data_IF_551337357038
#
_entry.id   IF_551337357038
#
_cell.length_a   1.000
_cell.length_b   1.000
_cell.length_c   1.000
_cell.angle_alpha   90.00
_cell.angle_beta   90.00
_cell.angle_gamma   90.00
#
_symmetry.space_group_name_H-M   'P 1'
#
loop_
_entity.id
_entity.type
_entity.pdbx_description
1 polymer ?
#
# COMPACT_ATOMS: atom_id res chain seq x y z
N UNK A 1 -17.69 -13.61 23.33
CA UNK A 1 -16.83 -12.66 23.70
C UNK A 1 -17.79 -10.90 22.74
N UNK A 2 -17.69 -10.03 23.24
CA UNK A 2 -19.06 -8.91 22.86
C UNK A 2 -17.75 -8.33 21.56
N UNK A 3 -18.29 -8.31 20.67
CA UNK A 3 -17.86 -7.31 19.27
C UNK A 3 -17.87 -6.46 19.83
N UNK A 4 -18.39 -5.42 20.70
CA UNK A 4 -18.79 -3.92 21.09
C UNK A 4 -16.97 -3.68 21.83
N UNK A 5 -16.64 -4.29 22.35
CA UNK A 5 -15.22 -4.03 23.00
C UNK A 5 -14.28 -4.01 21.97
N UNK A 6 -14.16 -4.75 21.11
CA UNK A 6 -13.04 -4.64 19.91
C UNK A 6 -13.21 -3.50 19.08
N UNK A 7 -14.57 -3.37 18.57
CA UNK A 7 -14.59 -1.82 17.40
C UNK A 7 -14.62 -0.89 19.09
N UNK A 8 -14.73 -0.39 19.54
CA UNK A 8 -14.43 0.52 20.33
C UNK A 8 -13.13 0.54 20.96
N UNK A 9 -12.34 -0.26 20.98
CA UNK A 9 -10.67 -0.39 21.28
C UNK A 9 -10.33 -0.20 19.82
N UNK A 10 -10.90 -0.49 18.66
CA UNK A 10 -10.03 0.03 17.02
C UNK A 10 -10.73 1.48 16.96
N UNK A 11 -11.50 1.88 17.63
CA UNK A 11 -12.18 3.41 16.96
C UNK A 11 -11.29 4.22 18.08
N UNK A 12 -11.06 4.19 19.26
CA UNK A 12 -10.19 4.82 20.26
C UNK A 12 -8.95 4.87 19.41
N UNK A 13 -8.64 3.58 19.37
CA UNK A 13 -7.43 3.62 18.80
C UNK A 13 -6.46 4.22 17.21
N UNK A 14 -7.53 4.29 16.32
CA UNK A 14 -7.97 5.22 14.79
C UNK A 14 -7.44 6.89 15.70
N UNK A 15 -8.59 7.20 16.54
CA UNK A 15 -8.60 8.51 16.79
C UNK A 15 -7.16 9.04 17.49
N UNK A 16 -6.76 7.85 18.81
CA UNK A 16 -5.28 8.09 19.49
C UNK A 16 -3.83 7.86 18.57
N UNK A 17 -4.00 7.65 17.57
CA UNK A 17 -2.90 7.49 16.77
C UNK A 17 -2.64 7.47 15.26
N UNK A 18 -3.25 8.74 15.13
CA UNK A 18 -3.34 9.67 13.95
C UNK A 18 -1.93 9.30 12.95
N UNK A 19 -0.49 10.01 13.68
CA UNK A 19 0.77 9.67 13.18
C UNK A 19 1.20 8.21 12.61
N UNK A 20 0.26 7.52 12.98
CA UNK A 20 0.99 6.16 13.15
C UNK A 20 -0.37 5.94 11.36
N UNK A 21 -1.33 5.92 11.02
CA UNK A 21 -2.05 6.13 10.13
C UNK A 21 -1.39 6.59 8.89
N UNK A 22 -1.21 7.69 8.68
CA UNK A 22 -1.20 8.73 7.82
C UNK A 22 -0.22 7.90 7.07
N UNK A 23 1.72 7.72 7.36
CA UNK A 23 2.14 6.74 6.51
C UNK A 23 1.80 6.16 5.71
N UNK A 24 1.19 4.83 6.29
CA UNK A 24 0.79 3.41 5.52
C UNK A 24 -0.55 4.33 4.47
N UNK A 25 -1.35 5.22 5.28
CA UNK A 25 -1.99 5.53 3.92
C UNK A 25 -1.48 5.58 2.78
N UNK A 26 -0.75 7.13 3.03
CA UNK A 26 0.08 7.69 2.18
C UNK A 26 0.72 6.85 1.21
N UNK A 27 1.56 5.85 1.79
CA UNK A 27 2.05 5.09 0.62
C UNK A 27 1.26 4.03 0.06
N UNK A 28 -0.23 3.54 0.35
CA UNK A 28 -0.46 2.41 0.05
C UNK A 28 -2.22 3.23 -1.35
N UNK A 29 -2.20 4.91 -1.46
CA UNK A 29 -2.60 5.80 -1.65
C UNK A 29 -1.36 5.67 -2.87
N UNK A 30 -0.01 6.49 -2.69
CA UNK A 30 0.79 6.44 -4.12
C UNK A 30 0.75 5.45 -4.55
N UNK A 31 1.12 4.28 -3.97
CA UNK A 31 1.13 2.88 -5.05
C UNK A 31 0.03 2.72 -5.82
N UNK A 32 -1.22 2.72 -5.29
CA UNK A 32 -2.73 2.37 -6.04
C UNK A 32 -2.70 3.53 -6.79
N UNK A 33 -2.64 4.70 -7.03
CA UNK A 33 -2.51 5.70 -7.58
C UNK A 33 -1.60 5.74 -9.14
N UNK A 34 -0.32 5.45 -8.48
CA UNK A 34 0.57 5.26 -9.99
C UNK A 34 0.32 3.83 -10.48
N UNK A 35 0.06 3.08 -10.20
CA UNK A 35 -0.39 1.72 -10.66
C UNK A 35 -1.83 1.91 -11.59
N UNK A 36 -2.89 2.88 -11.22
CA UNK A 36 -3.91 2.82 -11.70
C UNK A 36 -3.96 3.86 -12.98
N UNK A 37 -2.56 4.82 -12.53
CA UNK A 37 -2.55 5.82 -13.92
C UNK A 37 -1.51 5.47 -14.84
N UNK A 38 -0.68 4.74 -14.79
CA UNK A 38 0.04 3.80 -15.58
C UNK A 38 -0.97 2.75 -16.46
N UNK A 39 -1.48 1.92 -16.05
CA UNK A 39 -2.64 1.19 -16.56
C UNK A 39 -3.15 2.12 -17.57
N UNK A 40 -4.01 2.71 -17.25
CA UNK A 40 -4.60 4.02 -17.90
C UNK A 40 -4.54 4.61 -19.07
N UNK A 41 -3.10 5.48 -18.78
CA UNK A 41 -2.07 5.73 -19.93
C UNK A 41 -1.56 4.79 -20.91
N UNK A 42 -1.42 3.53 -20.42
CA UNK A 42 -0.72 2.68 -21.54
C UNK A 42 -2.15 2.14 -22.55
N UNK A 43 -3.45 2.02 -22.12
CA UNK A 43 -4.56 1.70 -22.65
C UNK A 43 -5.10 2.53 -23.26
N UNK A 44 -4.39 3.90 -23.26
CA UNK A 44 -5.41 4.85 -23.75
C UNK A 44 -4.10 5.40 -25.13
N UNK A 45 -3.31 4.87 -25.09
CA UNK A 45 -1.98 5.44 -25.84
C UNK A 45 -2.48 6.29 -27.51
N UNK A 46 -3.10 5.40 -27.72
CA UNK A 46 -3.77 5.57 -29.42
C UNK A 46 -4.39 7.34 -29.14
N UNK A 47 -4.94 7.56 -28.64
CA UNK A 47 -5.05 8.80 -28.16
C UNK A 47 -3.65 10.21 -28.40
N UNK A 48 -2.68 9.74 -28.27
CA UNK A 48 -1.12 10.79 -27.67
C UNK A 48 -0.53 10.55 -28.75
N UNK A 49 -0.16 9.59 -29.12
CA UNK A 49 0.85 8.99 -30.19
C UNK A 49 0.16 8.48 -31.47
N UNK A 50 -0.30 8.77 -32.30
CA UNK A 50 -0.72 7.70 -34.03
C UNK A 50 -0.10 6.82 -34.49
N UNK A 51 0.85 6.99 -33.97
CA UNK A 51 2.34 5.53 -33.96
C UNK A 51 2.16 4.44 -33.54
N UNK A 52 1.27 3.35 -34.26
CA UNK A 52 0.96 1.88 -33.73
C UNK A 52 2.46 0.85 -33.15
N UNK A 53 2.93 2.05 -32.28
CA UNK A 53 4.34 1.35 -32.04
C UNK A 53 4.38 0.56 -30.67
N UNK A 54 4.47 -1.20 -30.83
CA UNK A 54 3.91 -1.92 -29.95
C UNK A 54 5.22 -1.77 -28.49
N UNK A 55 6.46 -0.79 -29.02
CA UNK A 55 7.10 -0.15 -28.23
C UNK A 55 6.46 0.87 -26.80
N UNK A 56 5.68 1.30 -27.53
CA UNK A 56 4.88 2.18 -26.43
C UNK A 56 4.52 1.03 -25.00
N UNK A 57 3.58 0.26 -25.52
CA UNK A 57 2.77 -0.48 -24.86
C UNK A 57 3.95 -1.42 -24.05
N UNK A 58 4.58 -2.11 -24.39
CA UNK A 58 5.62 -2.78 -23.70
C UNK A 58 6.03 -1.98 -22.73
N UNK A 59 6.72 -0.57 -23.32
CA UNK A 59 7.19 0.04 -22.49
C UNK A 59 6.55 0.04 -21.06
N UNK A 60 4.60 0.43 -21.18
CA UNK A 60 4.11 0.89 -20.22
C UNK A 60 3.63 -0.21 -19.37
N UNK A 61 3.64 -1.95 -20.01
CA UNK A 61 3.51 -2.93 -19.11
C UNK A 61 4.96 -3.75 -18.24
N UNK A 62 5.91 -2.72 -18.46
CA UNK A 62 7.25 -3.30 -17.84
C UNK A 62 7.21 -2.20 -16.65
N UNK A 63 6.74 -1.00 -16.99
CA UNK A 63 6.65 0.25 -16.24
C UNK A 63 4.92 -0.31 -14.94
N UNK A 64 4.30 -1.02 -15.39
CA UNK A 64 3.21 -1.64 -14.27
C UNK A 64 4.09 -2.77 -12.95
N UNK A 65 4.89 -3.69 -13.61
CA UNK A 65 6.01 -4.57 -13.14
C UNK A 65 6.28 -4.01 -12.12
N UNK A 66 7.07 -2.75 -12.61
CA UNK A 66 8.25 -1.95 -12.11
C UNK A 66 7.71 -1.62 -10.62
N UNK A 67 6.29 -0.78 -10.80
CA UNK A 67 5.17 -0.40 -9.59
C UNK A 67 5.22 -1.44 -8.91
N UNK A 68 4.73 -2.38 -9.57
CA UNK A 68 4.34 -3.47 -8.65
C UNK A 68 5.64 -4.01 -7.65
N UNK A 69 6.85 -3.89 -8.40
CA UNK A 69 7.73 -4.65 -7.12
C UNK A 69 8.07 -3.17 -6.13
N UNK A 70 7.98 -1.89 -6.77
CA UNK A 70 7.97 -0.52 -5.67
C UNK A 70 7.42 -0.96 -4.63
N UNK A 71 5.85 -0.84 -4.67
CA UNK A 71 4.70 -0.89 -4.25
C UNK A 71 5.03 -2.41 -2.79
N UNK A 72 5.73 -3.28 -3.39
CA UNK A 72 5.97 -3.93 -2.09
C UNK A 72 6.92 -3.72 -1.49
N UNK A 73 7.98 -3.39 -1.65
CA UNK A 73 9.08 -2.81 -1.06
C UNK A 73 8.54 -1.57 -0.25
N UNK A 74 7.70 -0.74 -0.70
CA UNK A 74 7.15 0.44 0.11
C UNK A 74 6.38 0.19 1.25
N UNK A 75 5.23 -0.91 1.24
CA UNK A 75 4.42 -1.49 1.44
C UNK A 75 4.83 -2.41 2.40
N UNK A 76 6.65 -2.77 2.72
CA UNK A 76 6.51 -3.82 3.83
C UNK A 76 7.40 -2.96 4.50
N UNK A 77 8.25 -2.15 4.14
CA UNK A 77 8.96 -0.66 5.08
C UNK A 77 7.99 0.35 5.62
N UNK A 78 6.45 0.78 5.55
CA UNK A 78 5.71 1.17 5.94
C UNK A 78 5.20 0.15 6.76
N UNK A 79 5.10 -1.20 6.84
CA UNK A 79 4.18 -1.76 7.56
C UNK A 79 5.31 -2.21 9.04
N UNK A 80 6.97 -2.04 8.46
CA UNK A 80 7.62 -2.40 9.57
C UNK A 80 7.34 -0.65 10.54
N UNK A 81 7.61 0.09 10.45
CA UNK A 81 6.82 1.60 10.79
C UNK A 81 6.03 1.77 11.32
N UNK A 82 4.67 1.06 11.08
CA UNK A 82 3.62 1.02 12.03
C UNK A 82 2.96 -0.29 12.59
N UNK A 83 4.19 -1.36 12.71
CA UNK A 83 4.34 -2.47 13.72
C UNK A 83 4.93 -1.76 14.63
N UNK A 84 6.18 -1.60 14.23
CA UNK A 84 7.22 -0.69 15.54
C UNK A 84 6.40 0.94 16.37
N UNK A 85 5.63 0.88 15.61
CA UNK A 85 4.97 1.69 16.63
C UNK A 85 3.95 1.62 17.42
N UNK A 86 3.05 0.70 16.78
CA UNK A 86 2.06 -0.12 17.02
C UNK A 86 2.24 -1.15 18.44
N UNK A 87 3.49 -1.36 18.45
CA UNK A 87 3.94 -2.64 19.42
C UNK A 87 3.78 -1.84 20.95
N UNK A 88 4.10 -0.19 21.21
CA UNK A 88 3.97 0.69 21.91
C UNK A 88 2.74 0.12 22.56
N UNK A 89 1.60 0.50 21.55
CA UNK A 89 0.43 0.22 22.08
C UNK A 89 -0.12 -1.09 23.14
N UNK A 90 0.60 -2.21 21.67
CA UNK A 90 0.18 -2.83 22.05
C UNK A 90 0.79 -4.13 23.57
N UNK A 91 1.95 -3.14 23.99
CA UNK A 91 2.28 -3.54 25.50
C UNK A 91 1.33 -3.18 26.44
N UNK A 92 0.57 -2.20 26.19
CA UNK A 92 -0.33 -1.71 27.36
C UNK A 92 -1.72 -2.21 26.92
N UNK A 93 -2.30 -2.67 25.89
CA UNK A 93 -3.43 -3.83 25.70
C UNK A 93 -3.06 -4.89 26.28
N UNK A 94 -1.64 -5.55 26.30
CA UNK A 94 -1.26 -6.94 27.25
C UNK A 94 -0.99 -6.52 28.87
N UNK A 95 -1.09 -5.40 29.21
CA UNK A 95 -1.06 -5.40 30.57
C UNK A 95 -2.53 -5.01 31.11
N UNK A 96 -3.73 -4.78 30.19
CA UNK A 96 -5.38 -4.78 30.28
C UNK A 96 -5.60 -6.65 30.18
N UNK A 97 -5.14 -7.88 30.52
CA UNK A 97 -5.16 -8.52 30.11
C UNK A 97 -6.03 -9.34 28.61
N UNK A 98 -5.67 -8.97 27.72
CA UNK A 98 -6.38 -9.08 26.01
C UNK A 98 -5.91 -10.41 25.63
N UNK A 99 -6.49 -11.34 25.40
CA UNK A 99 -5.70 -12.18 24.73
C UNK A 99 -5.29 -12.57 23.42
N UNK A 100 -4.19 -12.56 23.39
CA UNK A 100 -3.17 -12.77 22.20
C UNK A 100 -4.13 -13.15 20.56
N UNK A 101 -4.97 -13.52 20.35
CA UNK A 101 -6.29 -13.64 19.45
C UNK A 101 -6.70 -12.66 18.96
N UNK A 102 -6.98 -11.99 20.43
CA UNK A 102 -8.21 -10.27 20.07
C UNK A 102 -7.09 -9.52 19.80
N UNK A 103 -5.81 -8.95 19.97
CA UNK A 103 -4.91 -8.54 19.24
C UNK A 103 -4.66 -8.29 18.23
N UNK A 104 -4.86 -9.91 17.40
CA UNK A 104 -4.42 -10.40 15.87
C UNK A 104 -5.56 -9.87 15.38
N UNK A 105 -6.89 -9.99 16.46
CA UNK A 105 -8.40 -9.80 15.09
C UNK A 105 -8.67 -7.61 15.20
N UNK A 106 -7.69 -7.01 16.27
CA UNK A 106 -7.54 -5.40 16.07
C UNK A 106 -6.86 -5.14 15.17
N UNK A 107 -5.63 -5.99 15.23
CA UNK A 107 -4.17 -5.71 13.77
C UNK A 107 -5.23 -5.47 12.82
N UNK A 108 -5.85 -7.08 12.57
CA UNK A 108 -6.52 -7.54 11.46
C UNK A 108 -7.71 -6.44 10.70
N UNK A 109 -8.24 -5.97 11.57
CA UNK A 109 -9.30 -4.56 10.90
C UNK A 109 -8.61 -3.52 11.13
N UNK A 110 -7.45 -2.78 11.74
CA UNK A 110 -6.99 -1.86 11.29
C UNK A 110 -6.01 -1.66 9.85
N UNK A 111 -5.85 -2.59 9.69
CA UNK A 111 -4.84 -3.07 8.47
C UNK A 111 -6.59 -3.19 6.81
N UNK A 112 -7.31 -3.41 7.42
CA UNK A 112 -8.79 -3.49 6.10
C UNK A 112 -9.07 -2.15 5.93
N UNK A 113 -9.19 -1.26 7.41
CA UNK A 113 -9.40 0.07 7.26
C UNK A 113 -8.90 0.66 6.36
N UNK A 114 -7.54 0.84 6.92
CA UNK A 114 -6.65 1.63 6.16
C UNK A 114 -5.99 0.82 4.80
N UNK A 115 -6.71 -0.26 4.41
CA UNK A 115 -6.87 -0.37 3.22
C UNK A 115 -7.64 -0.10 2.01
N UNK A 116 -9.51 -0.03 2.53
CA UNK A 116 -10.20 0.87 2.14
C UNK A 116 -10.19 2.10 1.83
N UNK A 117 -9.64 2.94 3.23
CA UNK A 117 -9.53 3.93 3.27
C UNK A 117 -8.47 4.53 2.38
N UNK A 118 -7.17 4.08 2.19
CA UNK A 118 -6.14 4.16 0.92
C UNK A 118 -6.65 4.07 -0.39
N UNK A 119 -7.51 2.93 -0.77
CA UNK A 119 -7.77 2.62 -2.18
C UNK A 119 -8.79 3.28 -2.74
N UNK A 120 -9.81 3.50 -2.04
CA UNK A 120 -10.71 4.46 -2.13
C UNK A 120 -10.57 6.00 -2.50
N UNK A 121 -9.19 6.66 -1.26
CA UNK A 121 -8.87 7.48 -1.91
C UNK A 121 -7.82 7.71 -3.31
N UNK A 122 -7.16 6.61 -3.47
CA UNK A 122 -6.52 6.47 -4.85
C UNK A 122 -7.19 6.72 -5.87
N UNK A 123 -8.34 5.80 -5.75
CA UNK A 123 -9.15 5.58 -7.19
C UNK A 123 -10.20 6.66 -7.48
N UNK A 124 -10.72 7.46 -6.26
CA UNK A 124 -10.99 8.94 -6.60
C UNK A 124 -10.26 9.46 -7.05
N UNK A 125 -8.75 9.58 -6.40
CA UNK A 125 -7.48 10.48 -6.98
C UNK A 125 -7.09 10.01 -8.34
N UNK A 126 -7.25 9.59 -8.72
CA UNK A 126 -7.14 8.83 -10.59
C UNK A 126 -8.31 8.82 -11.06
N UNK A 127 -9.42 9.03 -10.67
CA UNK A 127 -10.89 9.80 -11.32
C UNK A 127 -10.78 11.20 -11.82
N UNK A 128 -10.06 11.64 -10.40
CA UNK A 128 -10.18 13.17 -10.96
C UNK A 128 -9.21 13.75 -11.60
N UNK A 129 -7.98 12.66 -11.73
CA UNK A 129 -6.67 13.27 -12.54
C UNK A 129 -7.33 12.85 -13.97
N UNK A 130 -8.14 11.91 -14.77
CA UNK A 130 -8.79 11.45 -15.59
C UNK A 130 -9.51 12.83 -16.10
N UNK A 131 -10.63 13.10 -15.22
CA UNK A 131 -11.30 14.36 -15.64
C UNK A 131 -10.31 15.35 -15.57
N UNK A 132 -9.35 15.58 -15.28
CA UNK A 132 -8.49 16.96 -15.67
C UNK A 132 -7.92 16.69 -16.90
N UNK A 133 -7.04 15.54 -17.37
CA UNK A 133 -6.90 15.19 -18.49
C UNK A 133 -8.15 15.53 -19.87
N UNK A 134 -8.52 14.54 -19.72
CA UNK A 134 -10.17 15.08 -20.47
C UNK A 134 -10.51 16.78 -20.66
N UNK A 135 -10.13 17.66 -19.47
CA UNK A 135 -10.67 18.46 -19.39
C UNK A 135 -9.66 19.47 -20.39
N UNK A 136 -8.26 18.67 -19.94
CA UNK A 136 -7.06 19.65 -21.15
C UNK A 136 -7.46 19.27 -22.62
N UNK A 137 -7.29 18.00 -22.61
CA UNK A 137 -7.60 17.85 -23.99
C UNK A 137 -8.75 18.34 -25.13
N UNK A 138 -10.20 18.50 -24.26
CA UNK A 138 -10.70 19.56 -24.97
C UNK A 138 -10.55 20.80 -25.11
N UNK A 139 -10.62 21.33 -24.24
CA UNK A 139 -9.85 22.79 -24.56
C UNK A 139 -9.21 22.34 -25.57
N UNK A 140 -7.91 22.21 -25.71
CA UNK A 140 -6.83 21.96 -26.98
C UNK A 140 -7.41 21.41 -28.48
N UNK A 141 -8.32 20.41 -28.74
CA UNK A 141 -8.60 19.82 -29.61
C UNK A 141 -10.11 19.82 -29.77
N UNK A 142 -10.85 20.62 -29.09
CA UNK A 142 -12.33 20.97 -29.06
C UNK A 142 -12.93 19.60 -29.00
N UNK A 143 -12.30 18.30 -29.41
CA UNK A 143 -12.93 16.96 -29.26
C UNK A 143 -12.76 16.34 -27.79
N UNK A 144 -14.20 16.01 -27.02
CA UNK A 144 -14.03 15.29 -25.66
C UNK A 144 -14.14 13.37 -26.29
N UNK A 145 -13.20 13.06 -25.94
CA UNK A 145 -12.63 11.38 -25.59
C UNK A 145 -13.42 11.14 -25.37
N UNK A 146 -14.54 10.44 -24.73
CA UNK A 146 -15.38 9.70 -24.42
C UNK A 146 -14.51 8.95 -23.42
N UNK A 147 -13.78 7.95 -24.26
CA UNK A 147 -13.13 6.61 -23.40
C UNK A 147 -12.36 7.26 -22.50
N UNK A 148 -11.70 8.18 -21.89
CA UNK A 148 -10.94 8.93 -20.94
C UNK A 148 -12.21 9.26 -19.74
N UNK A 149 -13.33 9.18 -19.88
CA UNK A 149 -14.26 9.38 -18.94
C UNK A 149 -15.02 8.13 -18.73
N UNK A 150 -14.72 6.51 -18.97
CA UNK A 150 -14.86 5.60 -18.79
C UNK A 150 -14.11 4.94 -17.84
N UNK A 151 -14.62 4.46 -16.52
CA UNK A 151 -13.93 3.71 -15.98
C UNK A 151 -14.21 1.84 -16.18
N UNK A 152 -12.35 1.38 -16.48
CA UNK A 152 -12.01 0.59 -16.39
C UNK A 152 -12.47 -0.37 -14.82
N UNK A 153 -13.81 -0.82 -14.33
CA UNK A 153 -13.82 -1.77 -13.44
C UNK A 153 -13.08 -2.87 -13.36
N UNK A 154 -12.80 -3.39 -14.63
CA UNK A 154 -11.50 -5.11 -14.84
C UNK A 154 -10.09 -4.33 -13.90
N UNK A 155 -9.81 -3.25 -14.66
CA UNK A 155 -8.14 -2.97 -14.09
C UNK A 155 -8.43 -2.33 -12.27
N UNK A 156 -9.64 -1.73 -12.44
CA UNK A 156 -9.56 -1.48 -10.79
C UNK A 156 -9.85 -2.89 -9.62
N UNK A 157 -10.61 -3.68 -10.47
CA UNK A 157 -10.71 -5.30 -8.82
C UNK A 157 -9.58 -6.03 -9.58
N UNK A 158 -8.71 -5.94 -10.71
CA UNK A 158 -7.39 -6.48 -10.73
C UNK A 158 -6.28 -6.01 -9.88
N UNK A 159 -6.17 -4.52 -9.54
CA UNK A 159 -5.49 -3.67 -8.94
C UNK A 159 -6.17 -3.96 -7.18
N UNK A 160 -7.02 -3.87 -6.95
CA UNK A 160 -7.53 -4.40 -5.78
C UNK A 160 -7.12 -5.87 -5.23
N UNK A 161 -7.12 -6.66 -5.89
CA UNK A 161 -7.01 -8.08 -5.77
C UNK A 161 -5.35 -8.22 -5.53
N UNK A 162 -4.96 -7.60 -5.96
CA UNK A 162 -3.16 -7.09 -6.36
C UNK A 162 -2.76 -6.88 -4.58
N UNK A 163 -3.60 -5.93 -4.51
CA UNK A 163 -3.38 -5.20 -3.01
C UNK A 163 -3.87 -5.97 -2.08
N UNK A 164 -4.74 -6.85 -1.79
CA UNK A 164 -5.63 -7.00 -0.79
C UNK A 164 -4.77 -8.46 -0.62
N UNK A 165 -3.92 -9.27 -1.68
CA UNK A 165 -2.85 -10.08 -1.42
C UNK A 165 -1.72 -9.78 -0.64
N UNK A 166 -1.39 -8.73 -0.97
CA UNK A 166 0.01 -7.79 -0.68
C UNK A 166 -0.74 -7.71 1.13
N UNK A 167 -1.76 -6.88 1.13
CA UNK A 167 -2.25 -6.50 2.93
C UNK A 167 -2.74 -8.11 3.41
N UNK A 168 -3.15 -8.97 2.77
CA UNK A 168 -3.37 -10.36 3.59
C UNK A 168 -1.61 -10.82 4.51
N UNK A 169 -0.45 -10.69 3.43
CA UNK A 169 0.62 -10.86 3.66
C UNK A 169 1.26 -9.99 4.99
N UNK A 170 0.45 -8.66 4.86
CA UNK A 170 1.23 -8.14 5.70
C UNK A 170 0.66 -8.09 7.03
N UNK A 171 -0.24 -8.89 7.30
CA UNK A 171 -1.26 -9.27 8.57
C UNK A 171 -0.68 -10.34 9.00
N UNK A 172 -0.44 -11.50 8.17
CA UNK A 172 0.31 -12.46 8.39
C UNK A 172 1.92 -12.05 9.32
N UNK A 173 2.70 -11.37 8.76
CA UNK A 173 3.62 -10.82 9.48
C UNK A 173 3.73 -10.53 10.36
N UNK A 174 2.70 -8.98 10.80
CA UNK A 174 2.60 -8.19 11.70
C UNK A 174 1.89 -9.63 12.82
N UNK A 175 1.12 -10.80 12.67
CA UNK A 175 0.94 -11.83 13.61
C UNK A 175 2.50 -12.70 13.99
N UNK A 176 2.75 -13.09 12.96
CA UNK A 176 4.12 -13.68 12.85
C UNK A 176 5.11 -12.67 14.22
N UNK A 177 5.24 -11.56 13.70
CA UNK A 177 6.29 -10.72 14.93
C UNK A 177 5.73 -10.73 16.35
N UNK A 178 4.43 -9.79 16.40
CA UNK A 178 3.59 -10.26 18.02
C UNK A 178 4.07 -11.45 18.07
N UNK A 179 3.22 -12.92 18.00
CA UNK A 179 3.07 -13.99 18.33
C UNK A 179 4.74 -14.64 18.95
N UNK A 180 5.89 -14.33 18.22
CA UNK A 180 7.14 -14.48 18.51
C UNK A 180 7.98 -13.57 19.74
N UNK A 181 7.21 -12.86 20.15
CA UNK A 181 7.55 -11.71 21.10
C UNK A 181 6.72 -11.99 22.59
N UNK A 182 7.93 -12.27 23.58
CA UNK A 182 7.52 -12.26 24.68
C UNK A 182 7.11 -11.11 25.54
N UNK A 183 6.30 -10.77 26.07
CA UNK A 183 5.91 -9.81 26.84
C UNK A 183 6.72 -8.74 27.68
N UNK A 184 7.85 -9.22 27.95
CA UNK A 184 9.23 -8.41 28.48
C UNK A 184 9.85 -7.94 27.88
N UNK A 185 10.01 -7.82 26.34
CA UNK A 185 10.53 -7.26 25.13
C UNK A 185 9.91 -6.31 24.39
N UNK A 186 8.56 -6.73 24.66
CA UNK A 186 7.42 -5.62 24.07
C UNK A 186 7.16 -4.15 25.17
N UNK A 187 7.31 -4.14 26.23
CA UNK A 187 7.47 -3.16 26.94
C UNK A 187 9.07 -2.68 27.68
N UNK A 188 10.02 -3.37 26.74
CA UNK A 188 11.50 -3.26 27.20
C UNK A 188 11.66 -1.79 25.69
N UNK A 189 10.27 -1.57 24.87
CA UNK A 189 10.38 -0.28 24.25
C UNK A 189 9.70 0.59 24.83
N UNK A 190 9.34 0.94 26.14
CA UNK A 190 8.99 1.82 26.71
C UNK A 190 10.08 2.92 27.13
N UNK A 191 11.60 2.24 27.21
CA UNK A 191 12.84 3.09 28.07
C UNK A 191 13.39 3.08 26.81
N UNK A 192 12.97 4.66 25.97
CA UNK A 192 14.28 5.12 24.97
C UNK A 192 15.92 5.37 26.15
N UNK A 193 16.72 4.59 25.76
CA UNK A 193 17.58 5.47 24.17
C UNK A 193 18.43 4.45 23.45
N UNK A 194 18.46 5.13 22.39
CA UNK A 194 20.06 4.82 21.18
C UNK A 194 20.14 3.35 21.11
N UNK A 195 19.68 2.39 20.43
CA UNK A 195 20.27 1.98 19.18
C UNK A 195 19.58 1.76 17.94
N UNK A 196 19.92 2.91 16.74
CA UNK A 196 19.43 2.49 15.43
C UNK A 196 19.98 0.98 14.72
N UNK A 197 18.50 0.36 14.69
CA UNK A 197 18.36 -0.90 14.41
C UNK A 197 19.06 -1.21 13.05
N UNK A 198 20.59 -1.87 12.47
CA UNK A 198 21.19 -1.79 11.22
C UNK A 198 19.94 -2.34 10.45
N UNK A 199 19.75 -1.38 9.26
CA UNK A 199 19.52 -1.60 8.29
C UNK A 199 19.14 -3.39 7.71
N UNK A 200 18.26 -3.99 7.62
CA UNK A 200 18.47 -5.01 7.09
C UNK A 200 18.79 -5.45 5.87
N UNK A 201 20.35 -5.95 5.54
CA UNK A 201 20.92 -5.33 4.36
C UNK A 201 20.01 -6.80 3.57
N UNK A 202 19.44 -7.74 3.74
CA UNK A 202 18.57 -8.90 3.08
C UNK A 202 17.38 -8.12 2.46
N UNK A 203 16.88 -6.88 2.23
CA UNK A 203 15.83 -6.43 1.58
C UNK A 203 16.63 -5.20 0.64
N UNK A 204 17.77 -5.35 0.42
CA UNK A 204 19.18 -4.05 -0.36
C UNK A 204 19.42 -5.62 -1.31
N UNK A 205 19.41 -6.62 -0.92
CA UNK A 205 20.39 -7.38 -2.01
C UNK A 205 19.10 -8.18 -2.66
N UNK A 206 18.13 -8.16 -2.17
CA UNK A 206 16.84 -8.55 -2.91
C UNK A 206 16.33 -7.70 -4.45
N UNK A 207 16.65 -6.28 -4.02
CA UNK A 207 16.53 -5.40 -4.99
C UNK A 207 17.54 -5.39 -5.66
N UNK A 208 18.85 -6.05 -5.74
CA UNK A 208 20.16 -5.47 -6.03
C UNK A 208 19.62 -7.26 -7.29
N UNK A 209 19.28 -8.07 -6.54
CA UNK A 209 18.99 -9.09 -7.45
C UNK A 209 18.37 -8.92 -8.49
N UNK A 210 16.91 -7.98 -8.22
CA UNK A 210 15.85 -7.46 -9.61
C UNK A 210 17.02 -7.08 -10.56
N UNK A 211 18.05 -5.55 -10.06
CA UNK A 211 18.78 -5.02 -11.26
C UNK A 211 19.68 -5.69 -11.82
N UNK A 212 19.86 -6.41 -11.37
CA UNK A 212 20.77 -7.44 -12.22
C UNK A 212 20.60 -8.57 -13.11
N UNK A 213 19.23 -9.04 -12.82
CA UNK A 213 18.19 -9.68 -13.57
C UNK A 213 17.39 -8.98 -15.16
N UNK A 214 17.47 -7.46 -14.74
CA UNK A 214 16.67 -6.25 -15.57
C UNK A 214 18.39 -6.53 -16.70
N UNK A 215 19.10 -6.12 -15.72
CA UNK A 215 20.52 -5.65 -16.98
C UNK A 215 20.86 -6.42 -17.94
N UNK A 216 20.25 -8.54 -17.26
CA UNK A 216 21.15 -9.13 -17.88
C UNK A 216 19.89 -9.58 -19.63
N UNK A 217 18.94 -8.93 -19.19
CA UNK A 217 17.55 -9.10 -20.43
C UNK A 217 17.65 -8.06 -20.99
N UNK A 218 18.85 -6.85 -21.04
CA UNK A 218 18.97 -5.48 -21.76
C UNK A 218 19.61 -6.09 -22.53
N UNK A 219 21.17 -6.87 -22.71
CA UNK A 219 22.14 -7.70 -23.49
C UNK A 219 21.65 -8.66 -24.38
#
# INVERSE_FOLDING_TARGET
MKRGIITKIVTKQIKQSKELYYPFILSLFTNVFAILMYSELGTNIEIVVPTNSTFFQEFFWLGIIILGLFSLIFLLYTNNIVTKRYAKNIGVLLTIGIPKKGIFLVISLLYLIMYVIGFVLASLGAYISKLIIAGIIKRTTGVLEVNLLTVDFSLLLNVFLFFFVLIFILIIQSYIMISRKTVRQLLSFSAVPTKIPKSSSGKAVLGLIFIIFTWTIMT
#
